data_IF_395674093732
#
_entry.id   IF_395674093732
#
_cell.length_a   1.000
_cell.length_b   1.000
_cell.length_c   1.000
_cell.angle_alpha   90.00
_cell.angle_beta   90.00
_cell.angle_gamma   90.00
#
_symmetry.space_group_name_H-M   'P 1'
#
loop_
_entity.id
_entity.type
_entity.pdbx_description
1 polymer ?
#
# COMPACT_ATOMS: atom_id res chain seq x y z
N UNK A 1 19.27 -15.27 -32.49
CA UNK A 1 19.44 -14.28 -30.78
C UNK A 1 18.63 -13.06 -31.34
N UNK A 2 17.55 -12.93 -31.54
CA UNK A 2 16.74 -11.70 -31.43
C UNK A 2 17.21 -10.64 -29.84
N UNK A 3 17.46 -9.57 -30.06
CA UNK A 3 17.12 -8.72 -28.86
C UNK A 3 15.99 -8.29 -28.83
N UNK A 4 15.67 -9.02 -27.84
CA UNK A 4 14.18 -8.35 -26.98
C UNK A 4 14.04 -6.85 -26.59
N UNK A 5 14.48 -5.76 -27.36
CA UNK A 5 14.41 -4.00 -26.73
C UNK A 5 13.08 -3.97 -26.49
N UNK A 6 12.73 -4.19 -25.08
CA UNK A 6 11.13 -3.89 -24.88
C UNK A 6 11.44 -2.95 -23.23
N UNK A 7 11.09 -1.11 -23.40
CA UNK A 7 11.13 -0.30 -23.02
C UNK A 7 9.45 -0.47 -22.24
N UNK A 8 9.51 -0.54 -21.22
CA UNK A 8 7.31 -0.41 -20.83
C UNK A 8 7.24 -1.23 -19.84
N UNK A 9 7.92 -1.88 -18.56
CA UNK A 9 7.30 -2.99 -18.01
C UNK A 9 5.96 -2.34 -16.63
N UNK A 10 5.90 -1.32 -16.89
CA UNK A 10 4.42 -1.02 -15.05
C UNK A 10 3.21 -1.52 -15.96
N UNK A 11 2.53 -2.45 -15.72
CA UNK A 11 1.20 -2.33 -15.89
C UNK A 11 0.54 -2.70 -16.99
N UNK A 12 1.59 -2.07 -18.17
CA UNK A 12 0.85 -1.18 -19.31
C UNK A 12 -0.08 -2.35 -20.31
N UNK A 13 -1.39 -1.93 -20.04
CA UNK A 13 -2.09 -1.04 -20.21
C UNK A 13 -2.92 -0.48 -19.61
N UNK A 14 -3.27 -0.49 -18.26
CA UNK A 14 -4.43 -0.25 -17.30
C UNK A 14 -5.74 0.70 -18.08
N UNK A 15 -6.96 0.06 -18.63
CA UNK A 15 -7.50 0.63 -19.35
C UNK A 15 -7.92 2.13 -19.24
N UNK A 16 -8.18 3.02 -19.89
CA UNK A 16 -8.80 4.24 -19.50
C UNK A 16 -9.63 3.88 -18.71
N UNK A 17 -10.70 3.35 -18.72
CA UNK A 17 -11.95 2.85 -18.21
C UNK A 17 -11.26 2.87 -16.22
N UNK A 18 -9.83 2.15 -15.98
CA UNK A 18 -9.74 1.80 -15.13
C UNK A 18 -8.76 2.94 -14.28
N UNK A 19 -8.14 3.61 -14.86
CA UNK A 19 -7.43 4.87 -14.83
C UNK A 19 -8.55 5.77 -13.93
N UNK A 20 -8.98 6.00 -14.17
CA UNK A 20 -10.20 7.10 -13.30
C UNK A 20 -10.45 6.61 -12.09
N UNK A 21 -11.10 5.12 -11.89
CA UNK A 21 -11.04 4.61 -10.62
C UNK A 21 -10.00 4.20 -9.87
N UNK A 22 -8.69 4.40 -10.21
CA UNK A 22 -7.66 4.05 -9.74
C UNK A 22 -7.56 5.32 -8.85
N UNK A 23 -7.55 5.30 -7.57
CA UNK A 23 -7.62 6.03 -6.21
C UNK A 23 -5.89 5.52 -5.35
N UNK A 24 -5.19 6.41 -5.17
CA UNK A 24 -3.60 6.73 -4.22
C UNK A 24 -3.95 7.01 -3.37
N UNK A 25 -3.55 6.24 -1.87
CA UNK A 25 -4.07 7.37 -0.72
C UNK A 25 -2.79 6.96 0.06
N UNK A 26 -2.16 7.83 0.84
CA UNK A 26 -0.87 7.96 1.87
C UNK A 26 -1.04 8.54 2.69
N UNK A 27 -0.58 8.35 4.06
CA UNK A 27 -0.83 9.23 4.91
C UNK A 27 -0.16 10.87 4.89
N UNK A 28 -0.10 11.48 5.93
CA UNK A 28 0.01 12.88 6.21
C UNK A 28 2.31 12.97 6.06
N UNK A 29 2.63 11.67 6.41
CA UNK A 29 4.47 11.86 5.71
C UNK A 29 4.30 11.79 4.86
N UNK A 30 5.31 12.88 4.43
CA UNK A 30 6.20 13.25 3.46
C UNK A 30 6.96 11.97 2.56
N UNK A 31 7.58 10.93 3.60
CA UNK A 31 8.04 10.13 2.90
C UNK A 31 7.58 9.04 2.41
N UNK A 32 6.10 8.89 2.94
CA UNK A 32 5.29 7.99 2.23
C UNK A 32 4.69 8.71 1.67
N UNK A 33 4.23 9.86 1.23
CA UNK A 33 3.70 10.78 0.21
C UNK A 33 4.85 10.64 -0.79
N UNK A 34 6.05 10.33 -1.00
CA UNK A 34 7.48 10.49 -1.65
C UNK A 34 6.95 8.75 -2.39
N UNK A 35 7.11 7.52 -1.58
CA UNK A 35 7.16 6.44 -1.72
C UNK A 35 6.09 6.00 -2.53
N UNK A 36 4.28 6.90 -2.11
CA UNK A 36 3.56 6.54 -2.98
C UNK A 36 3.38 7.22 -4.62
N UNK A 37 3.99 8.15 -4.47
CA UNK A 37 4.14 9.10 -5.54
C UNK A 37 4.97 7.84 -6.74
N UNK A 38 6.18 7.77 -6.44
CA UNK A 38 7.03 6.52 -6.79
C UNK A 38 6.83 5.06 -6.96
N UNK A 39 5.99 4.37 -6.54
CA UNK A 39 4.51 3.75 -6.60
C UNK A 39 3.82 3.86 -7.59
N UNK A 40 2.75 4.94 -7.74
CA UNK A 40 2.19 5.33 -8.67
C UNK A 40 2.68 5.67 -10.39
N UNK A 41 4.27 6.20 -9.87
CA UNK A 41 4.92 6.38 -11.37
C UNK A 41 5.62 5.19 -11.97
N UNK A 42 6.21 4.34 -11.20
CA UNK A 42 6.01 2.92 -11.65
C UNK A 42 4.59 2.15 -12.17
N UNK A 43 4.04 1.96 -10.93
CA UNK A 43 3.29 1.46 -11.65
C UNK A 43 1.98 1.73 -12.82
N UNK A 44 1.58 2.82 -12.87
CA UNK A 44 1.44 3.47 -14.37
C UNK A 44 1.97 4.20 -15.36
N UNK A 45 3.53 3.59 -15.38
CA UNK A 45 4.79 4.09 -16.56
C UNK A 45 4.71 5.57 -16.82
N UNK A 46 4.46 6.34 -15.48
CA UNK A 46 4.19 7.86 -15.73
C UNK A 46 5.53 8.48 -15.64
N UNK A 47 5.89 9.55 -17.03
CA UNK A 47 7.10 10.23 -17.47
C UNK A 47 7.41 11.06 -16.40
N UNK A 48 8.73 11.82 -16.02
CA UNK A 48 8.77 13.20 -15.17
C UNK A 48 8.95 12.98 -13.25
N UNK A 49 8.69 14.01 -13.10
CA UNK A 49 9.50 14.36 -11.73
C UNK A 49 7.87 13.68 -10.89
N UNK A 50 8.49 13.73 -9.62
CA UNK A 50 7.56 12.66 -8.63
C UNK A 50 6.78 13.95 -7.97
N UNK A 51 6.75 15.31 -8.08
CA UNK A 51 6.16 16.36 -7.74
C UNK A 51 5.08 16.36 -8.09
N UNK A 52 4.67 16.38 -9.53
CA UNK A 52 3.39 16.33 -10.60
C UNK A 52 2.58 15.44 -9.70
N UNK A 53 3.27 14.24 -10.00
CA UNK A 53 2.61 13.18 -9.51
C UNK A 53 1.95 12.74 -8.39
N UNK A 54 2.69 13.16 -7.18
CA UNK A 54 2.35 13.27 -5.82
C UNK A 54 0.94 14.39 -5.68
N UNK A 55 0.98 15.47 -6.24
CA UNK A 55 -0.29 16.33 -6.48
C UNK A 55 -1.40 15.86 -7.25
N UNK A 56 -1.22 15.55 -8.16
CA UNK A 56 -2.17 15.21 -8.95
C UNK A 56 -2.94 13.57 -8.90
N UNK A 57 -2.39 12.68 -8.21
CA UNK A 57 -2.37 11.00 -7.89
C UNK A 57 -2.37 10.59 -6.42
N UNK A 58 -1.92 10.99 -5.94
CA UNK A 58 -1.80 10.47 -4.13
C UNK A 58 -2.84 11.60 -3.64
N UNK A 59 -3.66 11.21 -3.07
CA UNK A 59 -4.58 11.67 -1.85
C UNK A 59 -3.90 11.75 -0.23
N UNK A 60 -3.91 12.03 0.39
CA UNK A 60 -3.59 12.33 1.91
C UNK A 60 -4.92 12.23 2.80
N UNK A 61 -5.57 11.12 2.54
CA UNK A 61 -7.19 10.79 3.43
C UNK A 61 -7.01 10.09 4.50
N UNK A 62 -6.17 10.28 5.14
CA UNK A 62 -5.73 9.31 6.56
C UNK A 62 -7.13 8.18 6.90
N UNK A 63 -8.48 8.75 6.64
CA UNK A 63 -9.80 8.53 6.66
C UNK A 63 -10.06 6.93 5.93
N UNK A 64 -9.36 6.31 4.86
CA UNK A 64 -9.02 5.91 3.87
C UNK A 64 -8.38 4.66 4.12
N UNK A 65 -7.47 4.95 5.41
CA UNK A 65 -6.47 4.33 5.60
C UNK A 65 -6.59 3.18 7.03
N UNK A 66 -7.85 4.04 7.91
CA UNK A 66 -8.26 3.80 9.08
C UNK A 66 -9.16 2.37 9.12
N UNK A 67 -8.78 1.32 7.92
CA UNK A 67 -9.86 -0.15 8.04
C UNK A 67 -8.52 -0.72 9.40
N UNK A 68 -7.88 -0.35 9.97
CA UNK A 68 -7.04 -1.08 10.66
C UNK A 68 -7.57 -0.78 12.64
N UNK A 69 -8.64 0.37 12.65
CA UNK A 69 -9.36 0.11 13.98
C UNK A 69 -9.80 -0.81 14.30
N UNK A 70 -10.57 -1.71 13.76
CA UNK A 70 -10.90 -3.01 13.59
C UNK A 70 -10.23 -3.62 14.83
N UNK A 71 -8.72 -3.64 14.78
CA UNK A 71 -7.92 -4.48 15.31
C UNK A 71 -7.21 -3.81 16.23
N UNK A 72 -6.95 -2.47 16.44
CA UNK A 72 -6.28 -2.17 17.57
C UNK A 72 -6.04 -3.20 18.93
N UNK A 73 -7.23 -3.04 19.35
CA UNK A 73 -7.82 -3.49 20.78
C UNK A 73 -6.64 -5.05 20.80
N UNK A 74 -6.84 -6.05 20.10
CA UNK A 74 -6.33 -7.37 19.85
C UNK A 74 -4.67 -6.95 19.16
N UNK A 75 -4.57 -5.80 18.85
CA UNK A 75 -2.50 -5.54 18.72
C UNK A 75 -2.19 -4.70 19.96
N UNK A 76 -2.81 -4.21 20.32
CA UNK A 76 -2.84 -3.25 21.70
C UNK A 76 -2.34 -4.51 22.73
N UNK A 77 -2.81 -5.56 22.84
CA UNK A 77 -3.16 -6.93 23.72
C UNK A 77 -1.87 -7.50 23.27
N UNK A 78 -1.40 -7.90 22.45
CA UNK A 78 -0.61 -8.47 21.82
C UNK A 78 0.94 -7.78 22.16
N UNK A 79 1.20 -6.54 21.61
CA UNK A 79 2.14 -5.33 22.16
C UNK A 79 2.24 -5.86 23.41
N UNK A 80 1.38 -5.72 24.70
CA UNK A 80 1.49 -5.37 25.66
C UNK A 80 2.26 -6.99 26.30
N UNK A 81 1.28 -8.34 25.97
CA UNK A 81 1.91 -9.41 26.30
C UNK A 81 3.36 -9.58 26.04
N UNK A 82 4.19 -9.15 24.49
CA UNK A 82 5.00 -9.39 24.03
C UNK A 82 5.69 -8.43 25.06
N UNK A 83 5.34 -7.41 25.80
CA UNK A 83 6.43 -6.12 26.66
C UNK A 83 6.82 -6.75 27.64
N UNK A 84 5.83 -8.08 28.32
CA UNK A 84 5.83 -8.93 29.23
C UNK A 84 6.30 -9.92 29.19
N UNK A 85 6.63 -10.31 28.05
CA UNK A 85 7.88 -11.38 27.53
C UNK A 85 9.29 -10.92 27.63
N UNK A 86 9.50 -9.80 27.04
CA UNK A 86 11.00 -8.99 26.88
C UNK A 86 11.45 -8.94 27.99
N UNK A 87 10.55 -8.18 28.63
CA UNK A 87 10.96 -7.47 30.35
C UNK A 87 10.78 -7.82 31.19
N UNK A 88 10.34 -9.34 31.74
CA UNK A 88 10.15 -10.25 32.07
C UNK A 88 11.56 -11.48 31.97
N UNK A 89 12.32 -11.06 31.03
CA UNK A 89 13.29 -12.18 30.83
C UNK A 89 13.11 -13.36 30.91
N UNK A 90 11.85 -14.13 31.08
CA UNK A 90 11.18 -15.14 31.15
C UNK A 90 11.75 -16.10 30.21
N UNK A 91 13.10 -16.81 30.56
CA UNK A 91 13.50 -17.81 29.80
C UNK A 91 12.30 -19.04 30.09
N UNK A 92 11.62 -18.81 28.65
CA UNK A 92 10.40 -20.18 27.99
C UNK A 92 11.76 -21.27 29.19
N UNK A 93 10.65 -21.78 30.17
CA UNK A 93 10.51 -22.70 30.67
C UNK A 93 10.19 -24.02 29.30
N UNK A 94 11.01 -24.31 28.15
CA UNK A 94 11.54 -25.28 28.18
C UNK A 94 11.93 -26.25 28.84
N UNK A 95 11.26 -27.22 29.70
CA UNK A 95 11.94 -28.50 29.67
C UNK A 95 12.54 -28.56 29.08
N UNK A 96 14.08 -28.96 29.66
CA UNK A 96 15.45 -29.38 28.56
C UNK A 96 14.97 -30.08 27.68
N UNK A 97 15.45 -30.24 26.25
CA UNK A 97 15.52 -31.00 25.49
C UNK A 97 14.45 -31.60 23.64
N UNK A 98 13.45 -30.72 24.40
CA UNK A 98 12.97 -30.54 22.91
C UNK A 98 12.93 -29.11 22.37
N UNK A 99 13.13 -28.49 21.38
CA UNK A 99 12.63 -28.05 19.89
C UNK A 99 10.97 -28.23 19.92
N UNK A 100 10.17 -27.44 20.70
CA UNK A 100 8.88 -26.83 20.49
C UNK A 100 8.87 -27.62 18.82
N UNK A 101 7.98 -28.81 18.45
CA UNK A 101 7.31 -29.16 16.95
C UNK A 101 7.05 -27.93 16.16
N UNK A 102 6.49 -26.78 16.93
CA UNK A 102 6.60 -26.11 16.15
C UNK A 102 6.49 -24.54 16.80
N UNK A 103 7.74 -24.03 16.54
CA UNK A 103 8.49 -23.02 17.01
C UNK A 103 7.54 -21.60 16.74
N UNK A 104 6.30 -21.58 16.00
CA UNK A 104 5.88 -20.18 15.21
C UNK A 104 4.56 -21.00 15.82
N UNK A 105 4.28 -21.15 16.90
CA UNK A 105 3.09 -21.78 17.62
C UNK A 105 2.98 -20.96 19.36
N UNK A 106 4.72 -20.45 19.63
CA UNK A 106 4.82 -19.98 20.81
C UNK A 106 5.04 -18.34 20.81
N UNK A 107 4.57 -18.34 21.85
CA UNK A 107 4.41 -16.77 21.90
C UNK A 107 5.74 -16.50 21.94
N UNK A 108 6.00 -15.37 21.65
CA UNK A 108 7.92 -14.16 21.12
C UNK A 108 8.66 -15.63 20.66
N UNK A 109 7.99 -16.41 19.40
CA UNK A 109 8.61 -16.36 18.62
C UNK A 109 9.91 -15.57 18.03
N UNK A 110 11.03 -16.37 18.15
CA UNK A 110 11.73 -15.51 17.20
C UNK A 110 12.44 -14.24 17.63
N UNK A 111 12.39 -13.98 19.15
CA UNK A 111 12.82 -13.12 19.88
C UNK A 111 14.17 -13.86 20.40
N UNK A 112 15.13 -12.92 20.91
CA UNK A 112 16.61 -13.95 21.19
C UNK A 112 16.12 -14.09 22.81
N UNK A 113 17.08 -14.71 23.38
CA UNK A 113 16.89 -15.66 24.70
C UNK A 113 17.43 -14.27 25.52
N UNK A 114 18.22 -13.58 24.99
CA UNK A 114 18.76 -12.46 26.08
C UNK A 114 17.92 -11.26 26.10
N UNK A 115 16.95 -10.94 25.09
CA UNK A 115 16.39 -9.79 24.97
C UNK A 115 16.48 -9.03 26.18
N UNK A 116 15.88 -9.26 27.03
CA UNK A 116 15.86 -8.54 28.41
C UNK A 116 17.53 -7.90 28.89
N UNK A 117 18.58 -8.41 28.44
CA UNK A 117 19.75 -7.63 28.16
C UNK A 117 20.35 -6.89 27.19
N UNK A 118 19.68 -6.95 26.06
CA UNK A 118 19.42 -5.82 24.25
C UNK A 118 18.91 -4.97 24.80
N UNK A 119 18.02 -4.83 25.75
CA UNK A 119 16.95 -3.84 26.08
C UNK A 119 18.14 -2.49 26.70
N UNK A 120 18.39 -2.47 27.56
CA UNK A 120 19.60 -1.63 28.99
C UNK A 120 20.97 -1.44 27.15
N UNK A 121 20.91 -2.06 26.57
CA UNK A 121 22.02 -2.00 25.69
C UNK A 121 22.03 -0.74 24.45
N UNK A 122 20.33 -1.26 24.26
CA UNK A 122 20.32 -0.28 22.88
C UNK A 122 19.71 0.98 23.35
N UNK A 123 19.24 0.82 24.52
CA UNK A 123 18.91 2.67 25.19
C UNK A 123 20.32 2.84 25.28
N UNK A 124 21.81 2.44 26.17
CA UNK A 124 22.85 3.02 26.07
C UNK A 124 23.12 3.58 24.89
N UNK A 125 23.75 2.93 24.35
CA UNK A 125 23.71 3.07 22.29
C UNK A 125 22.81 3.60 21.65
N UNK A 126 21.23 4.15 21.95
CA UNK A 126 21.08 5.19 21.33
C UNK A 126 21.22 6.27 21.82
N UNK A 127 21.57 6.74 23.71
CA UNK A 127 21.90 7.39 23.95
C UNK A 127 23.41 8.15 23.20
N UNK A 128 24.24 6.96 23.07
CA UNK A 128 25.54 7.21 22.63
C UNK A 128 25.62 8.03 21.27
N UNK A 129 24.95 7.46 20.41
CA UNK A 129 24.30 8.06 19.23
C UNK A 129 23.66 9.53 19.19
N UNK A 130 22.66 9.90 20.46
CA UNK A 130 21.72 11.10 20.26
C UNK A 130 23.02 11.99 20.47
N UNK A 131 23.86 12.01 21.45
CA UNK A 131 24.81 12.65 22.40
C UNK A 131 25.47 13.30 21.00
N UNK A 132 26.05 12.49 19.69
CA UNK A 132 27.25 12.47 19.03
C UNK A 132 25.97 13.65 17.71
N UNK A 133 25.16 13.06 17.80
CA UNK A 133 24.43 13.93 16.94
C UNK A 133 23.89 15.56 17.36
N UNK A 134 23.96 15.29 18.75
CA UNK A 134 24.03 16.51 19.95
C UNK A 134 25.23 17.49 19.47
N UNK A 135 26.27 17.00 19.58
CA UNK A 135 27.77 17.66 19.35
C UNK A 135 27.91 18.30 18.12
N UNK A 136 27.27 17.44 16.35
CA UNK A 136 27.30 17.98 15.51
C UNK A 136 26.03 19.30 15.15
N UNK A 137 25.06 19.16 16.67
CA UNK A 137 24.03 20.04 15.57
C UNK A 137 24.65 21.07 16.48
N UNK A 138 25.33 21.65 17.70
CA UNK A 138 25.92 22.64 18.04
C UNK A 138 27.04 23.05 17.31
N UNK A 139 27.61 22.37 16.80
CA UNK A 139 28.91 23.18 15.95
C UNK A 139 28.91 23.43 14.97
N UNK A 140 27.51 23.06 14.28
CA UNK A 140 26.81 23.71 13.20
C UNK A 140 26.61 25.17 13.50
N UNK A 141 25.58 25.38 14.10
CA UNK A 141 24.50 26.18 14.83
C UNK A 141 26.37 27.32 15.48
N UNK A 142 27.51 26.93 16.36
CA UNK A 142 29.03 27.92 16.67
C UNK A 142 29.29 27.95 15.10
N UNK A 143 29.53 27.35 14.51
CA UNK A 143 30.25 28.15 12.65
C UNK A 143 28.98 29.04 12.05
N UNK A 144 27.81 28.13 11.80
CA UNK A 144 26.59 29.22 11.21
C UNK A 144 27.17 30.83 11.74
N UNK A 145 26.93 31.37 13.28
CA UNK A 145 27.67 32.34 14.51
C UNK A 145 29.03 32.86 14.22
N UNK A 146 29.58 32.41 13.81
CA UNK A 146 30.88 32.53 13.13
C UNK A 146 31.29 33.26 11.83
N UNK A 147 30.17 32.89 10.90
CA UNK A 147 30.18 32.63 9.46
C UNK A 147 28.85 33.67 9.37
N UNK A 148 27.82 34.02 10.35
CA UNK A 148 27.01 35.06 10.00
C UNK A 148 26.90 36.02 10.00
N UNK A 149 28.15 36.99 10.10
CA UNK A 149 28.02 37.96 9.66
C UNK A 149 28.02 38.63 8.04
N UNK A 150 27.89 37.72 7.89
CA UNK A 150 27.14 38.04 5.99
C UNK A 150 25.53 37.16 5.49
N UNK A 151 25.38 36.03 5.72
CA UNK A 151 24.62 34.99 5.10
C UNK A 151 23.40 34.47 6.11
N UNK A 152 22.44 35.06 5.51
CA UNK A 152 20.70 34.53 5.73
C UNK A 152 20.30 32.74 5.74
N UNK A 153 20.16 32.76 7.00
CA UNK A 153 19.65 31.06 7.02
C UNK A 153 18.30 31.25 6.24
N UNK A 154 18.13 30.33 4.95
CA UNK A 154 17.53 29.86 4.00
C UNK A 154 16.34 29.17 4.55
N UNK A 155 15.03 29.28 4.98
CA UNK A 155 14.04 28.34 5.55
C UNK A 155 14.25 26.87 4.85
N UNK A 156 13.84 26.03 5.23
CA UNK A 156 14.08 24.81 4.93
C UNK A 156 13.17 24.16 3.60
N UNK A 157 13.40 24.70 2.35
CA UNK A 157 11.65 24.57 1.34
C UNK A 157 12.17 22.73 0.90
N UNK A 158 10.91 22.13 1.39
CA UNK A 158 10.76 20.63 0.72
C UNK A 158 10.47 21.04 -0.67
N UNK A 159 9.67 22.11 -1.15
CA UNK A 159 10.12 21.93 -2.74
C UNK A 159 11.00 22.11 -3.65
N UNK A 160 12.18 22.51 -2.77
CA UNK A 160 13.71 22.67 -3.05
C UNK A 160 14.45 20.85 -3.20
N UNK A 161 14.03 20.35 -2.16
CA UNK A 161 14.74 18.96 -1.93
C UNK A 161 13.73 18.21 -2.32
N UNK A 162 12.58 17.96 -2.95
CA UNK A 162 11.59 16.75 -4.04
C UNK A 162 12.19 17.19 -5.55
N UNK A 163 12.59 17.88 -5.93
CA UNK A 163 13.65 17.97 -7.63
C UNK A 163 14.72 17.66 -8.22
N UNK A 164 16.05 17.05 -7.15
CA UNK A 164 17.41 17.29 -7.69
C UNK A 164 18.20 15.99 -6.86
N UNK A 165 17.75 14.46 -7.51
CA UNK A 165 18.55 14.02 -7.02
C UNK A 165 20.18 13.52 -6.73
N UNK A 166 21.12 14.96 -7.50
CA UNK A 166 21.77 15.33 -6.49
C UNK A 166 22.21 16.10 -5.60
N UNK A 167 21.44 16.45 -4.92
CA UNK A 167 21.63 17.25 -3.97
C UNK A 167 22.00 16.60 -2.56
N UNK A 168 21.60 15.12 -2.46
CA UNK A 168 22.77 14.10 -1.36
C UNK A 168 23.68 14.00 -1.45
N UNK A 169 24.07 14.06 -2.53
CA UNK A 169 25.94 14.03 -2.92
C UNK A 169 26.89 15.02 -2.89
N UNK A 170 26.38 16.42 -3.31
CA UNK A 170 26.55 17.44 -2.36
C UNK A 170 27.01 17.97 -0.83
N UNK A 171 26.01 17.19 -0.38
CA UNK A 171 25.43 17.34 0.83
C UNK A 171 26.38 16.74 1.65
N UNK A 172 26.45 15.41 1.74
CA UNK A 172 27.31 14.15 1.75
C UNK A 172 28.57 14.50 1.71
N UNK A 173 29.45 15.14 0.40
CA UNK A 173 30.50 15.54 0.05
C UNK A 173 30.45 17.08 1.40
N UNK A 174 29.75 17.96 1.83
CA UNK A 174 29.83 18.99 2.64
C UNK A 174 29.98 18.43 4.24
N UNK A 175 29.53 16.89 4.16
CA UNK A 175 29.64 16.67 5.87
C UNK A 175 28.27 16.73 6.50
N UNK A 176 26.89 16.89 5.61
CA UNK A 176 25.68 16.90 6.04
C UNK A 176 24.96 15.84 6.05
N UNK A 177 23.45 15.85 6.66
CA UNK A 177 22.97 14.60 6.56
C UNK A 177 22.09 14.79 5.24
N UNK A 178 22.48 13.16 4.92
CA UNK A 178 21.23 13.13 3.87
C UNK A 178 19.85 13.50 3.48
N UNK A 179 19.20 13.39 2.60
CA UNK A 179 17.27 13.84 2.50
C UNK A 179 17.13 14.81 2.77
N UNK A 180 17.75 16.24 2.89
CA UNK A 180 17.63 17.40 3.11
C UNK A 180 17.40 17.53 4.89
N UNK A 181 17.71 16.96 5.60
CA UNK A 181 17.80 17.03 6.91
C UNK A 181 18.98 17.55 7.14
N UNK A 182 19.14 18.83 8.14
CA UNK A 182 20.24 19.55 8.87
C UNK A 182 20.08 18.61 10.25
N UNK A 183 21.39 19.09 11.13
CA UNK A 183 21.87 18.12 12.51
C UNK A 183 20.85 18.75 13.29
N UNK A 184 20.19 19.77 13.64
CA UNK A 184 19.38 20.02 14.32
C UNK A 184 18.15 18.98 14.49
N UNK A 185 17.44 18.78 13.01
CA UNK A 185 15.80 18.15 12.80
C UNK A 185 16.92 16.36 12.87
N UNK A 186 18.11 16.19 12.61
CA UNK A 186 18.91 14.06 13.00
C UNK A 186 18.81 14.67 14.22
N UNK A 187 19.06 15.43 15.36
CA UNK A 187 18.86 15.62 16.44
C UNK A 187 17.56 15.44 17.52
N UNK A 188 16.68 15.92 16.71
CA UNK A 188 15.64 15.81 17.67
C UNK A 188 14.64 14.90 17.03
N UNK A 189 15.37 14.23 15.76
CA UNK A 189 14.53 12.55 15.99
C UNK A 189 15.12 11.96 16.46
N UNK A 190 16.47 11.94 16.71
CA UNK A 190 17.42 10.77 17.40
C UNK A 190 16.76 11.04 19.41
N UNK A 191 16.59 12.35 19.39
CA UNK A 191 16.05 12.30 20.59
C UNK A 191 14.76 12.20 21.36
N UNK A 192 13.88 12.19 20.15
CA UNK A 192 12.73 11.47 20.17
C UNK A 192 12.78 9.75 20.71
N UNK A 193 13.40 9.39 19.73
CA UNK A 193 13.71 7.57 19.72
C UNK A 193 14.27 7.33 21.34
N UNK A 194 15.30 8.43 21.47
CA UNK A 194 15.72 8.11 23.11
C UNK A 194 14.76 8.43 24.00
N UNK A 195 14.12 9.50 24.17
CA UNK A 195 12.87 9.38 25.09
C UNK A 195 11.84 8.56 25.14
N UNK A 196 11.27 8.52 23.69
CA UNK A 196 10.17 7.28 23.53
C UNK A 196 10.26 5.83 23.80
N UNK A 197 11.87 5.70 24.10
CA UNK A 197 12.30 3.94 23.62
C UNK A 197 12.24 3.91 25.28
N UNK A 198 12.50 4.85 26.07
CA UNK A 198 12.86 4.59 27.68
C UNK A 198 12.58 5.52 28.50
N UNK A 199 11.72 5.51 29.43
CA UNK A 199 11.20 6.27 30.25
C UNK A 199 11.76 6.41 31.69
N UNK A 200 12.83 7.12 31.48
CA UNK A 200 13.76 6.83 33.03
C UNK A 200 13.07 7.27 34.65
N UNK A 201 11.70 8.00 34.36
CA UNK A 201 11.65 7.77 35.63
C UNK A 201 10.34 7.10 35.85
N UNK A 202 10.38 6.07 35.22
CA UNK A 202 9.37 4.71 35.76
C UNK A 202 10.22 3.40 35.33
N UNK A 203 11.87 3.66 34.79
CA UNK A 203 12.03 2.47 34.68
C UNK A 203 11.83 1.35 33.76
N UNK A 204 11.29 1.86 32.76
CA UNK A 204 10.04 1.17 31.66
C UNK A 204 10.38 1.23 30.15
N UNK A 205 10.83 0.08 29.97
CA UNK A 205 11.05 0.30 28.00
C UNK A 205 9.62 0.35 27.38
N UNK A 206 9.81 1.19 26.35
CA UNK A 206 8.77 1.13 24.92
C UNK A 206 9.13 0.00 24.24
N UNK A 207 8.84 -1.30 24.03
CA UNK A 207 9.67 -1.87 23.32
C UNK A 207 8.93 -1.71 21.47
N UNK A 208 7.49 -0.72 21.93
CA UNK A 208 7.29 -0.50 20.25
C UNK A 208 7.99 0.63 19.54
N UNK A 209 8.99 1.30 20.22
CA UNK A 209 9.86 2.16 19.76
C UNK A 209 11.40 1.53 19.02
N UNK A 210 10.93 0.34 19.22
CA UNK A 210 12.51 -0.71 18.28
C UNK A 210 12.33 -1.26 16.95
N UNK A 211 11.07 -1.14 16.13
CA UNK A 211 11.29 -0.54 15.11
C UNK A 211 11.85 0.73 14.27
N UNK A 212 11.61 1.66 15.16
CA UNK A 212 11.98 2.87 14.68
C UNK A 212 13.02 3.13 14.86
N UNK A 213 13.81 2.75 16.14
CA UNK A 213 15.21 2.61 16.38
C UNK A 213 16.10 2.28 14.87
N UNK A 214 15.45 1.09 14.61
CA UNK A 214 16.10 -0.17 13.85
C UNK A 214 16.05 0.31 12.61
N UNK A 215 15.18 0.89 11.77
CA UNK A 215 14.92 1.92 10.43
C UNK A 215 15.87 2.85 11.04
N UNK A 216 15.70 4.03 12.00
CA UNK A 216 16.87 5.01 11.95
C UNK A 216 18.66 4.49 11.94
N UNK A 217 18.53 3.66 12.74
CA UNK A 217 19.78 2.95 12.64
C UNK A 217 20.39 2.61 11.14
N UNK A 218 19.28 2.07 10.44
CA UNK A 218 19.68 1.32 9.02
C UNK A 218 19.51 2.73 7.81
N UNK A 219 18.83 3.28 8.01
CA UNK A 219 19.08 4.79 7.39
C UNK A 219 20.22 5.66 7.43
N UNK A 220 20.93 5.44 8.71
CA UNK A 220 21.74 6.24 9.15
C UNK A 220 23.20 5.54 8.61
N UNK A 221 22.98 4.28 8.62
CA UNK A 221 24.37 3.52 8.09
C UNK A 221 24.22 3.29 6.40
N UNK A 222 22.89 3.18 6.09
CA UNK A 222 23.20 3.33 4.36
C UNK A 222 23.64 4.83 4.14
N UNK A 223 22.93 5.91 4.25
CA UNK A 223 22.83 7.46 3.68
C UNK A 223 23.81 8.35 4.87
N UNK A 224 23.99 8.15 5.98
CA UNK A 224 24.86 9.21 6.74
C UNK A 224 25.86 8.17 7.28
N UNK A 225 26.67 7.30 6.52
CA UNK A 225 28.01 6.38 6.96
C UNK A 225 29.23 7.57 7.08
N UNK A 226 28.85 8.67 6.70
CA UNK A 226 30.08 9.74 6.41
C UNK A 226 30.35 10.35 7.73
N UNK A 227 29.02 10.51 7.92
CA UNK A 227 29.29 10.89 9.76
C UNK A 227 29.84 10.16 10.76
N UNK A 228 30.39 9.19 10.47
CA UNK A 228 31.19 8.43 11.70
C UNK A 228 30.61 7.97 12.73
N UNK A 229 28.69 7.94 12.93
CA UNK A 229 28.96 7.90 14.53
C UNK A 229 28.75 6.56 15.01
N UNK A 230 30.38 6.88 16.03
CA UNK A 230 30.69 5.34 16.50
C UNK A 230 29.60 4.57 17.60
N UNK A 231 29.61 3.45 17.20
CA UNK A 231 28.50 2.59 17.76
C UNK A 231 27.39 2.22 17.28
N UNK A 232 26.93 3.41 16.23
CA UNK A 232 25.79 3.20 15.06
C UNK A 232 25.78 1.91 14.44
N UNK A 233 27.03 1.08 14.05
CA UNK A 233 26.81 -0.34 13.76
C UNK A 233 26.50 -1.37 14.85
N UNK A 234 26.99 -1.33 15.97
CA UNK A 234 26.34 -1.86 17.48
C UNK A 234 25.09 -1.41 17.54
N UNK A 235 24.55 -0.28 17.26
CA UNK A 235 23.25 -0.07 18.00
C UNK A 235 22.15 -1.21 16.62
N UNK A 236 22.92 -0.54 15.78
CA UNK A 236 21.93 -1.13 14.15
C UNK A 236 21.74 -3.07 14.50
N UNK A 237 23.04 -3.65 14.73
CA UNK A 237 22.78 -4.99 15.07
C UNK A 237 22.08 -5.54 16.35
N UNK A 238 21.97 -4.86 17.35
CA UNK A 238 21.31 -5.05 18.88
C UNK A 238 19.73 -4.44 18.35
N UNK A 239 19.67 -3.57 17.71
CA UNK A 239 18.16 -3.14 17.52
C UNK A 239 17.73 -4.41 16.55
N UNK A 240 18.19 -4.78 15.58
CA UNK A 240 17.98 -5.48 14.08
C UNK A 240 17.67 -7.00 15.25
N UNK A 241 18.41 -7.49 16.13
CA UNK A 241 18.38 -9.07 16.74
C UNK A 241 17.07 -8.49 17.38
N UNK A 242 16.71 -7.68 18.61
CA UNK A 242 15.05 -7.45 18.57
C UNK A 242 13.85 -7.00 17.76
N UNK A 243 14.40 -6.20 16.71
CA UNK A 243 13.67 -6.29 15.38
C UNK A 243 12.49 -7.45 14.73
N UNK A 244 13.57 -8.40 14.59
CA UNK A 244 13.29 -9.56 13.70
C UNK A 244 12.35 -10.55 14.58
N UNK A 245 12.36 -10.00 16.82
CA UNK A 245 11.41 -11.15 17.07
C UNK A 245 10.38 -9.63 17.18
N UNK A 246 10.32 -8.53 17.39
CA UNK A 246 9.40 -7.50 18.00
C UNK A 246 8.43 -7.13 16.97
N UNK A 247 8.85 -7.18 15.45
CA UNK A 247 7.93 -7.00 14.46
C UNK A 247 7.03 -7.33 13.80
N UNK A 248 7.22 -8.81 13.56
CA UNK A 248 6.12 -10.14 13.11
C UNK A 248 5.14 -10.07 14.57
N UNK A 249 5.92 -9.73 15.52
CA UNK A 249 4.71 -10.38 16.72
C UNK A 249 3.64 -9.12 17.13
N UNK A 250 3.60 -7.78 16.68
CA UNK A 250 3.33 -6.52 17.07
C UNK A 250 1.50 -6.93 15.98
N UNK A 251 1.49 -7.54 15.26
CA UNK A 251 0.43 -8.11 14.68
C UNK A 251 -0.06 -9.62 15.17
N UNK A 252 0.51 -9.80 16.78
CA UNK A 252 -0.05 -11.10 17.06
C UNK A 252 1.11 -12.02 17.14
N UNK A 253 1.25 -12.23 18.60
CA UNK A 253 2.35 -13.11 18.87
C UNK A 253 2.19 -14.78 18.80
N UNK A 254 1.41 -15.01 17.70
CA UNK A 254 0.92 -16.81 17.97
C UNK A 254 -0.04 -16.88 16.66
N UNK A 255 -0.15 -17.69 16.05
CA UNK A 255 -0.78 -18.32 15.15
C UNK A 255 -2.65 -17.68 14.67
N UNK A 256 -3.31 -17.78 15.92
CA UNK A 256 -4.17 -17.52 16.46
C UNK A 256 -4.67 -15.99 16.94
N UNK A 257 -3.98 -15.57 17.47
CA UNK A 257 -3.74 -13.78 17.69
C UNK A 257 -3.25 -13.22 16.13
N UNK A 258 -2.74 -13.95 15.38
CA UNK A 258 -2.79 -13.27 13.82
C UNK A 258 -3.73 -13.37 12.73
N UNK A 259 -4.19 -14.71 13.38
CA UNK A 259 -5.41 -15.07 12.18
C UNK A 259 -6.56 -14.30 12.86
N UNK A 260 -6.49 -13.82 14.08
CA UNK A 260 -8.00 -12.91 14.24
C UNK A 260 -7.72 -11.40 14.12
N UNK A 261 -6.52 -10.79 14.49
CA UNK A 261 -5.40 -9.42 13.73
C UNK A 261 -6.24 -9.56 12.34
N UNK A 262 -5.33 -10.30 11.52
CA UNK A 262 -5.94 -10.42 10.02
C UNK A 262 -6.85 -10.43 9.49
N UNK A 263 -7.53 -11.37 10.11
CA UNK A 263 -9.43 -11.55 9.70
C UNK A 263 -9.99 -9.91 10.39
N UNK A 264 -9.85 -9.10 11.04
CA UNK A 264 -10.35 -7.84 11.08
C UNK A 264 -10.07 -7.03 9.90
N UNK A 265 -8.70 -6.84 9.86
CA UNK A 265 -8.24 -6.41 8.82
C UNK A 265 -8.42 -6.37 7.37
N UNK A 266 -8.62 -7.30 7.07
CA UNK A 266 -9.15 -8.31 5.31
C UNK A 266 -10.42 -8.31 5.33
N UNK A 267 -11.27 -8.03 6.89
CA UNK A 267 -13.06 -8.15 6.59
C UNK A 267 -13.67 -7.17 5.30
N UNK A 268 -13.53 -6.22 5.44
CA UNK A 268 -13.58 -5.15 4.89
C UNK A 268 -13.09 -5.39 3.31
N UNK A 269 -12.26 -5.59 3.12
CA UNK A 269 -11.95 -5.90 1.43
C UNK A 269 -12.44 -7.31 1.11
N UNK A 270 -12.14 -8.48 1.56
CA UNK A 270 -12.97 -10.25 1.43
C UNK A 270 -14.44 -9.56 1.60
N UNK A 271 -15.28 -9.17 1.96
CA UNK A 271 -16.32 -8.14 1.96
C UNK A 271 -17.16 -7.93 0.76
N UNK A 272 -16.39 -7.06 -0.03
CA UNK A 272 -15.98 -6.27 -0.80
C UNK A 272 -15.94 -7.44 -1.78
N UNK A 273 -15.18 -8.50 -1.88
CA UNK A 273 -14.72 -9.50 -3.09
C UNK A 273 -15.63 -10.25 -3.20
N UNK A 274 -16.13 -10.79 -2.18
CA UNK A 274 -17.24 -11.84 -2.22
C UNK A 274 -18.54 -11.00 -2.68
N UNK A 275 -19.16 -9.96 -2.68
CA UNK A 275 -19.92 -9.14 -3.34
C UNK A 275 -19.98 -9.37 -4.27
N UNK A 276 -18.72 -8.64 -4.72
CA UNK A 276 -17.95 -8.52 -6.32
C UNK A 276 -18.29 -9.97 -6.70
N UNK A 277 -17.56 -10.78 -6.60
CA UNK A 277 -17.71 -12.17 -7.28
C UNK A 277 -18.99 -12.82 -7.35
N UNK A 278 -19.92 -12.45 -6.47
CA UNK A 278 -21.11 -12.99 -6.76
C UNK A 278 -22.06 -11.91 -7.35
N UNK A 279 -22.22 -10.65 -7.49
CA UNK A 279 -22.44 -9.86 -8.72
C UNK A 279 -22.19 -10.31 -9.95
N UNK A 280 -20.92 -10.76 -10.07
CA UNK A 280 -20.30 -11.17 -11.51
C UNK A 280 -20.53 -12.42 -11.79
N UNK A 281 -21.17 -13.27 -11.20
CA UNK A 281 -21.65 -14.89 -11.53
C UNK A 281 -22.91 -14.41 -11.22
N UNK A 282 -23.68 -13.55 -10.92
CA UNK A 282 -25.36 -13.06 -11.07
C UNK A 282 -25.53 -12.48 -12.75
N UNK A 283 -24.50 -11.68 -12.88
CA UNK A 283 -24.34 -10.95 -14.00
C UNK A 283 -24.34 -11.86 -15.25
N UNK A 284 -23.08 -12.84 -14.86
CA UNK A 284 -22.74 -14.33 -16.04
C UNK A 284 -23.77 -14.99 -16.16
N UNK A 285 -24.55 -15.38 -15.34
CA UNK A 285 -26.54 -16.17 -15.84
C UNK A 285 -27.12 -15.19 -16.16
N UNK A 286 -27.35 -13.99 -15.80
CA UNK A 286 -28.32 -13.57 -16.62
C UNK A 286 -28.15 -13.04 -18.18
N UNK A 287 -26.28 -12.98 -18.09
CA UNK A 287 -26.08 -12.78 -19.87
C UNK A 287 -26.69 -14.16 -20.94
N UNK A 288 -26.17 -15.46 -19.88
CA UNK A 288 -25.97 -16.38 -20.35
C UNK A 288 -27.64 -17.14 -21.04
N UNK A 289 -29.07 -16.52 -19.70
CA UNK A 289 -29.76 -16.63 -19.80
C UNK A 289 -30.65 -16.18 -21.07
N UNK A 290 -30.34 -14.68 -21.19
CA UNK A 290 -30.54 -14.27 -22.40
C UNK A 290 -30.30 -14.64 -24.03
N UNK A 291 -29.28 -15.09 -23.74
CA UNK A 291 -28.62 -15.39 -24.86
C UNK A 291 -29.35 -16.68 -25.35
N UNK A 292 -29.37 -18.08 -24.09
CA UNK A 292 -30.54 -19.19 -24.65
C UNK A 292 -31.89 -18.76 -24.81
N UNK A 293 -32.68 -17.49 -24.19
CA UNK A 293 -33.96 -17.15 -24.90
C UNK A 293 -33.73 -16.84 -26.35
N UNK A 294 -32.87 -16.03 -26.51
CA UNK A 294 -32.68 -15.46 -27.71
C UNK A 294 -32.78 -16.95 -28.75
N UNK A 295 -31.77 -17.36 -28.92
CA UNK A 295 -30.92 -18.51 -29.50
C UNK A 295 -32.41 -19.56 -29.73
N UNK A 296 -33.29 -19.74 -28.63
CA UNK A 296 -34.69 -20.07 -28.39
C UNK A 296 -35.94 -19.61 -29.42
N UNK A 297 -35.98 -18.24 -29.40
CA UNK A 297 -36.62 -17.58 -30.25
C UNK A 297 -36.57 -17.48 -31.67
N UNK A 298 -34.91 -17.40 -31.91
CA UNK A 298 -34.50 -17.95 -33.31
C UNK A 298 -35.24 -19.09 -34.36
N UNK A 299 -34.80 -19.76 -33.17
CA UNK A 299 -35.32 -21.33 -33.80
C UNK A 299 -36.28 -21.33 -33.84
N UNK A 300 -37.59 -20.80 -32.73
CA UNK A 300 -39.18 -20.68 -32.96
C UNK A 300 -39.36 -19.71 -34.07
N UNK A 301 -38.52 -19.22 -34.54
CA UNK A 301 -39.31 -18.12 -35.66
C UNK A 301 -38.23 -18.66 -36.95
N UNK A 302 -37.45 -19.63 -37.00
CA UNK A 302 -37.35 -20.31 -38.12
C UNK A 302 -37.92 -21.51 -38.64
N UNK A 303 -38.77 -22.37 -37.32
CA UNK A 303 -39.54 -23.40 -37.39
C UNK A 303 -40.99 -22.57 -37.72
N UNK A 304 -41.23 -21.67 -37.74
CA UNK A 304 -42.51 -21.02 -37.84
C UNK A 304 -42.50 -20.53 -39.33
N UNK A 305 -41.32 -20.20 -39.91
CA UNK A 305 -41.14 -19.65 -41.12
C UNK A 305 -41.04 -21.04 -42.26
N UNK A 306 -40.34 -21.89 -41.49
CA UNK A 306 -40.63 -23.83 -43.06
C UNK A 306 -42.05 -24.41 -42.69
N UNK A 307 -43.01 -24.16 -41.69
CA UNK A 307 -44.21 -24.62 -41.58
C UNK A 307 -44.99 -23.44 -42.63
N UNK A 308 -44.23 -21.99 -42.48
CA UNK A 308 -45.13 -21.08 -43.36
C UNK A 308 -44.97 -21.21 -44.77
N UNK A 309 -43.60 -22.01 -45.20
CA UNK A 309 -43.37 -22.22 -46.64
C UNK A 309 -43.69 -23.54 -47.06
N UNK A 310 -43.60 -24.25 -46.10
CA UNK A 310 -44.35 -25.92 -46.36
C UNK A 310 -46.19 -25.30 -46.89
N UNK A 311 -47.08 -24.89 -46.18
CA UNK A 311 -48.51 -24.48 -46.31
C UNK A 311 -48.49 -23.48 -47.02
N UNK A 312 -47.84 -22.80 -47.66
CA UNK A 312 -48.11 -21.88 -49.02
C UNK A 312 -47.53 -22.68 -50.33
N UNK A 313 -46.84 -23.94 -50.56
CA UNK A 313 -47.28 -25.02 -51.56
C UNK A 313 -48.24 -25.91 -51.78
N UNK A 314 -49.16 -26.10 -50.77
CA UNK A 314 -50.15 -26.40 -50.55
C UNK A 314 -51.45 -26.31 -51.71
N UNK A 315 -51.19 -24.67 -51.64
CA UNK A 315 -52.37 -24.10 -52.22
C UNK A 315 -51.89 -22.85 -53.74
N UNK A 316 -51.68 -24.20 -54.72
CA UNK A 316 -51.34 -23.20 -56.12
C UNK A 316 -52.33 -24.43 -56.81
N UNK A 317 -53.76 -24.19 -57.24
CA UNK A 317 -54.19 -24.56 -58.14
C UNK A 317 -55.64 -23.58 -58.67
N UNK A 318 -55.58 -23.43 -59.63
CA UNK A 318 -56.66 -22.65 -60.35
C UNK A 318 -56.60 -21.13 -60.44
N UNK A 319 -56.31 -20.64 -61.22
CA UNK A 319 -56.72 -19.65 -62.44
C UNK A 319 -57.81 -18.65 -61.90
N UNK A 320 -57.77 -17.59 -62.48
CA UNK A 320 -56.59 -16.20 -63.80
C UNK A 320 -57.18 -15.39 -63.36
N UNK A 321 -56.93 -14.05 -64.50
CA UNK A 321 -57.38 -12.87 -65.33
C UNK A 321 -57.57 -11.82 -64.59
N UNK A 322 -56.76 -11.10 -65.05
CA UNK A 322 -56.13 -9.38 -65.75
C UNK A 322 -56.78 -8.68 -64.46
N UNK A 323 -56.18 -7.35 -64.47
CA UNK A 323 -55.69 -6.07 -65.61
C UNK A 323 -54.47 -5.36 -64.83
N UNK A 324 -53.38 -4.87 -65.87
CA UNK A 324 -52.44 -3.84 -66.12
C UNK A 324 -52.33 -3.05 -64.48
N UNK A 325 -50.88 -3.23 -64.94
CA UNK A 325 -49.44 -1.40 -64.82
C UNK A 325 -49.74 -0.62 -64.18
N UNK A 326 -49.04 -0.02 -63.47
CA UNK A 326 -47.71 1.12 -63.83
C UNK A 326 -46.87 0.80 -63.08
N UNK A 327 -45.45 1.12 -63.48
CA UNK A 327 -44.06 1.00 -62.84
C UNK A 327 -43.77 2.86 -62.63
N UNK A 328 -43.49 3.08 -61.69
CA UNK A 328 -42.25 4.25 -61.50
C UNK A 328 -41.56 3.84 -60.10
N UNK A 329 -40.34 4.18 -60.55
CA UNK A 329 -39.00 4.22 -60.06
C UNK A 329 -39.27 5.18 -58.50
N UNK A 330 -38.45 4.95 -57.50
CA UNK A 330 -37.02 5.07 -56.99
C UNK A 330 -36.40 4.91 -56.12
N UNK A 331 -35.31 4.72 -56.27
CA UNK A 331 -34.17 4.28 -55.44
C UNK A 331 -33.40 5.31 -54.39
N UNK A 332 -33.10 4.78 -53.15
CA UNK A 332 -32.07 5.66 -51.81
C UNK A 332 -32.59 5.76 -51.04
N UNK A 333 -31.89 6.02 -49.68
CA UNK A 333 -30.70 5.59 -49.06
C UNK A 333 -30.60 5.56 -47.89
N UNK A 334 -29.18 4.53 -47.76
CA UNK A 334 -28.86 4.30 -46.62
C UNK A 334 -28.41 5.61 -45.52
N UNK A 335 -28.86 4.94 -44.40
CA UNK A 335 -27.71 5.95 -43.15
C UNK A 335 -27.65 5.41 -42.24
N UNK A 336 -26.49 5.03 -41.80
CA UNK A 336 -26.07 4.20 -40.19
C UNK A 336 -26.46 5.63 -39.46
N UNK A 337 -27.10 4.95 -37.86
CA UNK A 337 -26.71 5.32 -36.98
C UNK A 337 -26.68 5.20 -35.81
N UNK A 338 -25.73 5.56 -34.88
CA UNK A 338 -25.32 5.42 -33.49
C UNK A 338 -26.10 5.79 -32.59
N UNK A 339 -26.34 4.40 -31.88
CA UNK A 339 -27.17 5.11 -30.70
C UNK A 339 -26.39 4.49 -29.24
N UNK A 340 -26.05 5.29 -28.42
CA UNK A 340 -25.33 5.19 -27.43
C UNK A 340 -26.67 4.94 -26.04
N UNK A 341 -25.98 3.62 -25.50
CA UNK A 341 -26.56 3.39 -24.42
C UNK A 341 -25.38 3.42 -22.80
N UNK A 342 -25.33 4.29 -22.33
CA UNK A 342 -24.66 4.34 -20.98
C UNK A 342 -25.34 3.36 -19.76
N UNK A 343 -25.07 2.71 -19.60
CA UNK A 343 -25.37 1.64 -18.58
C UNK A 343 -25.12 2.23 -17.20
N UNK A 344 -26.79 2.59 -16.32
CA UNK A 344 -26.56 3.81 -15.76
C UNK A 344 -27.33 2.31 -14.52
N UNK A 345 -25.85 2.37 -13.00
CA UNK A 345 -25.63 1.53 -12.01
C UNK A 345 -27.00 1.93 -11.15
N UNK A 346 -27.49 1.02 -10.82
CA UNK A 346 -28.58 1.49 -9.53
C UNK A 346 -27.85 1.26 -8.20
N UNK A 347 -27.72 1.87 -7.43
CA UNK A 347 -27.47 1.64 -5.94
C UNK A 347 -28.66 1.83 -5.58
N UNK A 348 -29.48 0.71 -4.86
CA UNK A 348 -30.17 1.11 -3.62
C UNK A 348 -29.65 1.00 -1.93
N UNK A 349 -29.90 2.80 -1.75
CA UNK A 349 -29.20 2.33 -0.34
C UNK A 349 -29.67 1.89 0.81
N UNK A 350 -31.15 1.04 0.96
CA UNK A 350 -31.76 0.79 2.12
C UNK A 350 -31.48 -0.60 2.04
N UNK A 351 -30.33 -1.83 2.16
CA UNK A 351 -30.23 -2.64 2.79
C UNK A 351 -28.62 -2.97 3.45
N UNK A 352 -29.02 -2.26 4.55
CA UNK A 352 -28.15 -1.86 5.80
C UNK A 352 -28.75 -1.30 7.21
N UNK A 353 -30.19 -2.26 7.63
CA UNK A 353 -30.53 -2.37 8.77
C UNK A 353 -30.62 -3.90 9.15
N UNK A 354 -30.82 -4.33 10.26
CA UNK A 354 -30.95 -5.66 10.34
C UNK A 354 -29.86 -6.59 9.85
N UNK A 355 -28.76 -7.08 10.64
CA UNK A 355 -28.42 -8.07 11.59
C UNK A 355 -27.07 -7.88 12.21
#
# INVERSE_FOLDING_TARGET
MHKISGEGTGLLRLHSTYRHDLKIYSSDEGRVQMSAAAFAKGLLDLEGQLTPILVSLVSKDSSMLDGLDNASIEMEEAKARLNDIITSGMKTSSNESLEPEFPWMTDGAGLPLNASQLLPKLVKLTKKVTEQVRLLAKDEDEELTEASSFDVVTPYDQAKALGKTNIDIDRIAAGLPCGSEGFLLMYARWRKLERDLYNERKDRFDITQIPDVYDSCKYDLLHNAHLNLEGLDELFKVAQLLADGVIPNEYGINPKQKLKIGSKIARRLLGKLLIDLRNTREEANSVAALKSNQDQQSMSMKSEKEEADHQSKLFVKSEDMRRTTSTTSEISMDQDDDDDKETKYRLDPNKCQDT
#
